data_IF_697893403050
#
_entry.id   IF_697893403050
#
_cell.length_a   1.000
_cell.length_b   1.000
_cell.length_c   1.000
_cell.angle_alpha   90.00
_cell.angle_beta   90.00
_cell.angle_gamma   90.00
#
_symmetry.space_group_name_H-M   'P 1'
#
loop_
_entity.id
_entity.type
_entity.pdbx_description
1 polymer ?
#
# COMPACT_ATOMS: atom_id res chain seq x y z
N UNK A 1 14.75 -11.30 -16.36
CA UNK A 1 15.72 -10.46 -16.16
C UNK A 1 15.37 -8.93 -17.22
N UNK A 2 14.69 -7.96 -16.40
CA UNK A 2 15.07 -6.64 -17.33
C UNK A 2 15.29 -5.69 -16.02
N UNK A 3 16.37 -5.30 -15.73
CA UNK A 3 16.84 -4.96 -14.86
C UNK A 3 16.39 -3.25 -15.41
N UNK A 4 16.00 -2.07 -15.37
CA UNK A 4 16.34 -0.93 -15.83
C UNK A 4 17.67 0.03 -15.11
N UNK A 5 18.86 -0.28 -15.01
CA UNK A 5 19.95 -0.07 -14.32
C UNK A 5 20.30 0.86 -15.05
N UNK A 6 20.53 2.00 -14.20
CA UNK A 6 21.00 3.69 -14.67
C UNK A 6 22.69 3.58 -13.57
N UNK A 7 24.07 3.52 -14.21
CA UNK A 7 24.86 2.16 -14.02
C UNK A 7 25.80 4.28 -12.93
N UNK A 8 24.93 4.45 -12.88
CA UNK A 8 25.13 5.46 -11.95
C UNK A 8 24.93 5.99 -10.45
N UNK A 9 24.50 5.02 -9.39
CA UNK A 9 24.04 4.75 -7.90
C UNK A 9 25.10 5.95 -7.38
N UNK A 10 24.83 6.85 -6.34
CA UNK A 10 25.22 7.71 -6.08
C UNK A 10 24.73 7.49 -4.16
N UNK A 11 25.14 8.00 -2.95
CA UNK A 11 25.15 7.86 -1.86
C UNK A 11 24.21 7.96 -1.26
N UNK A 12 22.77 8.56 -1.90
CA UNK A 12 22.08 9.45 -1.29
C UNK A 12 20.34 8.80 -1.66
N UNK A 13 20.12 7.29 -2.07
CA UNK A 13 18.85 7.27 -2.12
C UNK A 13 18.27 6.92 -1.07
N UNK A 14 16.54 6.36 -1.21
CA UNK A 14 15.23 6.50 -0.72
C UNK A 14 14.24 4.99 -0.89
N UNK A 15 13.58 4.82 0.34
CA UNK A 15 12.60 3.90 -0.66
C UNK A 15 11.20 4.06 -0.09
N UNK A 16 10.23 4.10 -0.12
CA UNK A 16 8.32 4.43 -0.09
C UNK A 16 7.56 2.75 -0.94
N UNK A 17 6.53 2.87 -0.41
CA UNK A 17 4.84 2.17 -0.83
C UNK A 17 3.15 2.39 -1.01
N UNK A 18 2.80 2.12 -2.16
CA UNK A 18 1.58 2.23 -2.59
C UNK A 18 0.59 1.52 -4.33
N UNK A 19 -0.42 2.09 -4.70
CA UNK A 19 -1.54 1.48 -5.72
C UNK A 19 -2.26 3.02 -6.82
N UNK A 20 -2.71 1.59 -8.23
CA UNK A 20 -2.44 2.37 -9.63
C UNK A 20 -3.29 1.60 -10.36
N UNK A 21 -4.08 2.02 -11.21
CA UNK A 21 -5.33 1.38 -12.74
C UNK A 21 -5.50 2.00 -13.88
N UNK A 22 -6.24 1.87 -14.77
CA UNK A 22 -6.54 2.01 -16.02
C UNK A 22 -8.11 2.11 -16.26
N UNK A 23 -8.69 2.50 -17.02
CA UNK A 23 -10.46 2.87 -17.53
C UNK A 23 -10.34 3.14 -19.06
N UNK A 24 -11.96 2.65 -19.74
CA UNK A 24 -11.96 3.12 -20.95
C UNK A 24 -11.39 4.32 -21.46
N UNK A 25 -11.05 4.24 -22.57
CA UNK A 25 -9.98 5.61 -22.75
C UNK A 25 -9.09 6.24 -22.35
N UNK A 26 -8.75 5.95 -21.38
CA UNK A 26 -7.85 6.36 -19.94
C UNK A 26 -6.47 5.28 -19.66
N UNK A 27 -5.53 5.83 -19.79
CA UNK A 27 -4.50 4.60 -19.37
C UNK A 27 -4.04 5.03 -18.29
N UNK A 28 -4.51 6.24 -17.39
CA UNK A 28 -4.02 6.10 -15.72
C UNK A 28 -5.35 6.72 -14.76
N UNK A 29 -5.45 6.44 -13.84
CA UNK A 29 -6.43 7.43 -12.70
C UNK A 29 -6.54 8.84 -13.08
N UNK A 30 -5.63 9.29 -13.59
CA UNK A 30 -5.34 10.83 -14.08
C UNK A 30 -6.20 11.45 -15.17
N UNK A 31 -5.91 10.66 -15.96
CA UNK A 31 -7.02 10.36 -17.56
C UNK A 31 -7.87 10.10 -17.62
N UNK A 32 -8.57 9.23 -16.77
CA UNK A 32 -9.28 8.48 -16.03
C UNK A 32 -10.16 9.80 -15.62
N UNK A 33 -9.70 10.50 -14.66
CA UNK A 33 -10.64 11.85 -13.88
C UNK A 33 -10.54 12.71 -14.74
N UNK A 34 -9.49 13.45 -15.62
CA UNK A 34 -9.84 14.53 -16.76
C UNK A 34 -10.61 14.01 -17.31
N UNK A 35 -10.92 13.17 -17.85
CA UNK A 35 -11.95 12.55 -19.14
C UNK A 35 -13.40 12.42 -18.15
N UNK A 36 -13.55 12.24 -17.26
CA UNK A 36 -14.75 12.13 -16.06
C UNK A 36 -15.46 13.59 -16.09
N UNK A 37 -14.59 13.96 -15.47
CA UNK A 37 -14.46 15.68 -14.87
C UNK A 37 -14.97 16.65 -15.92
N UNK A 38 -14.31 16.36 -17.25
CA UNK A 38 -14.57 16.98 -18.44
C UNK A 38 -15.97 16.72 -19.39
N UNK A 39 -16.18 15.51 -19.03
CA UNK A 39 -17.78 14.81 -19.49
C UNK A 39 -17.18 14.84 -20.81
N UNK A 40 -16.02 14.28 -21.22
CA UNK A 40 -15.71 13.33 -22.34
C UNK A 40 -16.30 11.48 -22.13
N UNK A 41 -16.89 11.38 -23.08
CA UNK A 41 -17.74 10.37 -23.31
C UNK A 41 -16.68 9.30 -23.70
N UNK A 42 -16.36 8.41 -22.53
CA UNK A 42 -15.33 6.98 -22.58
C UNK A 42 -15.89 5.76 -23.29
N UNK A 43 -17.16 5.67 -24.02
CA UNK A 43 -17.88 4.98 -24.27
C UNK A 43 -18.03 4.44 -25.31
N UNK A 44 -17.45 4.27 -26.41
CA UNK A 44 -17.25 4.19 -27.89
C UNK A 44 -17.70 2.88 -28.65
N UNK A 45 -17.84 3.04 -29.45
CA UNK A 45 -18.79 1.91 -30.66
C UNK A 45 -17.95 1.11 -31.47
N UNK A 46 -16.51 1.60 -31.09
CA UNK A 46 -15.97 1.06 -32.11
C UNK A 46 -15.39 -1.06 -32.09
N UNK A 47 -14.77 -1.09 -33.19
CA UNK A 47 -14.51 -3.02 -32.74
C UNK A 47 -13.48 -3.66 -32.32
N UNK A 48 -12.90 -2.51 -31.10
CA UNK A 48 -11.41 -2.49 -30.99
C UNK A 48 -11.23 -3.79 -30.25
N UNK A 49 -12.40 -3.98 -29.51
CA UNK A 49 -12.60 -5.52 -28.67
C UNK A 49 -13.80 -6.82 -29.13
N UNK A 50 -14.99 -6.16 -29.34
CA UNK A 50 -15.70 -7.17 -30.23
C UNK A 50 -16.37 -6.43 -31.35
N UNK A 51 -17.09 -6.53 -32.20
CA UNK A 51 -17.66 -5.96 -33.63
C UNK A 51 -18.89 -6.06 -33.15
N UNK A 52 -19.75 -5.12 -33.46
CA UNK A 52 -20.95 -4.29 -33.49
C UNK A 52 -21.92 -5.63 -33.46
N UNK A 53 -22.49 -5.54 -32.70
CA UNK A 53 -24.09 -6.61 -32.86
C UNK A 53 -23.88 -7.95 -32.17
N UNK A 54 -22.76 -8.25 -31.49
CA UNK A 54 -22.44 -9.55 -31.20
C UNK A 54 -23.46 -9.80 -30.23
N UNK A 55 -23.81 -10.58 -30.07
CA UNK A 55 -25.36 -11.35 -29.63
C UNK A 55 -24.96 -11.16 -27.57
N UNK A 56 -26.00 -10.08 -27.48
CA UNK A 56 -25.73 -10.03 -25.88
C UNK A 56 -25.07 -8.44 -25.68
N UNK A 57 -24.44 -7.75 -25.98
CA UNK A 57 -23.74 -6.83 -25.59
C UNK A 57 -24.41 -5.65 -26.31
N UNK A 58 -23.98 -4.17 -25.34
CA UNK A 58 -24.07 -3.09 -25.69
C UNK A 58 -23.51 -2.45 -26.63
N UNK A 59 -24.00 -1.84 -27.51
CA UNK A 59 -23.41 -1.34 -28.82
C UNK A 59 -22.57 -0.20 -28.61
N UNK A 60 -22.64 0.22 -27.80
CA UNK A 60 -21.80 1.33 -26.93
C UNK A 60 -20.68 0.70 -25.64
N UNK A 61 -19.83 0.12 -25.97
CA UNK A 61 -19.24 0.21 -24.35
C UNK A 61 -17.69 0.64 -23.75
N UNK A 62 -17.50 1.16 -22.77
CA UNK A 62 -15.86 1.13 -22.59
C UNK A 62 -15.00 0.34 -22.91
N UNK A 63 -13.67 1.11 -23.34
CA UNK A 63 -12.86 -0.04 -23.66
C UNK A 63 -12.03 0.78 -23.49
N UNK A 64 -10.47 -0.32 -23.18
CA UNK A 64 -9.20 0.00 -22.99
C UNK A 64 -8.49 0.62 -23.91
N UNK A 65 -7.70 1.47 -24.16
CA UNK A 65 -7.16 1.92 -25.53
C UNK A 65 -6.47 0.79 -25.99
N UNK A 66 -5.06 0.06 -25.37
CA UNK A 66 -4.55 -0.64 -26.31
C UNK A 66 -4.24 -2.06 -25.18
N UNK A 67 -5.73 -2.79 -24.98
CA UNK A 67 -6.19 -4.35 -24.14
C UNK A 67 -5.45 -5.59 -24.74
N UNK A 68 -4.79 -4.91 -26.00
CA UNK A 68 -4.00 -6.10 -27.14
C UNK A 68 -2.44 -5.95 -26.64
N UNK A 69 -2.04 -4.90 -26.05
CA UNK A 69 -0.22 -5.05 -25.74
C UNK A 69 -0.07 -5.62 -24.54
N UNK A 70 1.02 -5.96 -24.31
CA UNK A 70 0.87 -6.62 -23.23
C UNK A 70 2.47 -7.09 -23.67
N UNK A 71 3.73 -6.38 -22.78
CA UNK A 71 4.76 -6.94 -22.63
C UNK A 71 5.39 -7.94 -22.06
N UNK A 72 4.98 -8.72 -23.01
CA UNK A 72 5.39 -10.14 -22.54
C UNK A 72 6.55 -11.05 -22.90
N UNK A 73 7.87 -10.24 -22.98
CA UNK A 73 9.39 -10.16 -22.50
C UNK A 73 9.90 -9.86 -21.33
N UNK A 74 8.97 -8.77 -20.84
CA UNK A 74 9.33 -8.23 -19.14
C UNK A 74 8.47 -9.41 -18.43
N UNK A 75 7.36 -9.97 -18.65
CA UNK A 75 6.81 -10.89 -17.70
C UNK A 75 7.03 -12.39 -18.39
N UNK A 76 8.30 -12.61 -18.80
CA UNK A 76 8.97 -13.76 -19.64
C UNK A 76 8.28 -14.57 -19.76
N UNK A 77 6.99 -13.89 -20.18
CA UNK A 77 5.62 -15.50 -21.41
C UNK A 77 5.92 -14.97 -22.73
N UNK A 78 6.21 -16.41 -23.33
CA UNK A 78 6.70 -15.98 -24.51
C UNK A 78 5.10 -15.43 -25.38
N UNK A 79 5.53 -14.95 -26.51
CA UNK A 79 4.92 -13.91 -27.60
C UNK A 79 3.31 -15.03 -27.77
N UNK A 80 3.67 -16.10 -28.34
CA UNK A 80 2.41 -17.09 -28.54
C UNK A 80 1.95 -17.14 -27.30
N UNK A 81 1.88 -17.01 -26.35
CA UNK A 81 1.08 -17.85 -24.78
C UNK A 81 1.08 -16.43 -24.75
N UNK A 82 1.16 -15.37 -24.24
CA UNK A 82 0.72 -13.83 -24.11
C UNK A 82 -0.21 -13.99 -24.94
N UNK A 83 -0.23 -13.97 -26.42
CA UNK A 83 -1.44 -14.06 -27.15
C UNK A 83 -2.66 -14.46 -27.10
N UNK A 84 -2.88 -15.74 -25.86
CA UNK A 84 -3.87 -16.53 -26.09
C UNK A 84 -3.96 -16.56 -24.36
N UNK A 85 -3.51 -15.04 -23.35
CA UNK A 85 -3.62 -14.79 -22.11
C UNK A 85 -5.04 -14.19 -22.24
N UNK A 86 -5.58 -14.03 -20.92
CA UNK A 86 -6.91 -13.61 -20.91
C UNK A 86 -6.29 -11.94 -20.18
N UNK A 87 -6.65 -11.24 -21.17
CA UNK A 87 -6.36 -9.52 -20.78
C UNK A 87 -6.68 -9.07 -19.50
N UNK A 88 -7.77 -9.52 -19.21
CA UNK A 88 -7.63 -9.09 -17.15
C UNK A 88 -6.73 -10.03 -16.43
N UNK A 89 -6.52 -11.38 -16.52
CA UNK A 89 -5.27 -12.04 -16.33
C UNK A 89 -3.79 -11.59 -16.38
N UNK A 90 -4.04 -10.71 -17.47
CA UNK A 90 -2.28 -9.84 -17.96
C UNK A 90 -2.35 -8.71 -17.19
N UNK A 91 -3.75 -7.68 -16.85
CA UNK A 91 -4.09 -6.71 -15.84
C UNK A 91 -3.99 -6.83 -14.58
N UNK A 92 -4.37 -8.26 -14.37
CA UNK A 92 -4.20 -8.84 -12.64
C UNK A 92 -2.97 -8.98 -12.18
N UNK A 93 -2.45 -9.36 -13.06
CA UNK A 93 -0.93 -9.48 -12.49
C UNK A 93 -0.05 -7.96 -12.75
N UNK A 94 -0.60 -7.14 -13.28
CA UNK A 94 -0.65 -5.32 -13.07
C UNK A 94 -0.62 -5.10 -12.13
N UNK A 95 -2.05 -5.18 -11.07
CA UNK A 95 -2.76 -4.75 -10.49
C UNK A 95 -2.55 -5.11 -9.02
N UNK A 96 -2.04 -6.67 -8.81
CA UNK A 96 -1.29 -7.33 -7.85
C UNK A 96 -0.10 -6.47 -7.53
N UNK A 97 -0.13 -5.67 -8.32
CA UNK A 97 1.49 -4.55 -8.15
C UNK A 97 0.36 -3.69 -7.16
N UNK A 98 -0.43 -3.71 -6.92
CA UNK A 98 -1.25 -2.36 -5.55
C UNK A 98 -0.67 -2.84 -3.99
N UNK A 99 0.22 -3.49 -3.93
CA UNK A 99 0.86 -3.49 -2.46
C UNK A 99 1.97 -2.82 -2.37
N UNK A 100 2.35 -1.54 -3.29
CA UNK A 100 3.04 -1.34 -4.04
C UNK A 100 3.72 -0.03 -4.62
N UNK A 101 4.91 0.80 -3.94
CA UNK A 101 5.21 2.00 -4.26
C UNK A 101 5.05 3.12 -5.13
N UNK A 102 3.83 3.23 -6.08
CA UNK A 102 3.17 3.47 -6.53
C UNK A 102 2.06 4.89 -6.06
N UNK A 103 1.74 4.80 -4.77
CA UNK A 103 0.97 5.90 -4.14
C UNK A 103 1.99 6.35 -3.68
N UNK A 104 3.62 6.45 -3.61
CA UNK A 104 4.74 7.47 -3.64
C UNK A 104 5.47 7.59 -4.94
N UNK A 105 4.83 7.51 -5.86
CA UNK A 105 5.40 8.16 -7.34
C UNK A 105 5.68 9.09 -6.86
N UNK A 106 4.03 10.03 -6.95
CA UNK A 106 4.40 11.40 -6.70
C UNK A 106 5.08 12.22 -6.03
N UNK A 107 5.28 11.86 -4.68
CA UNK A 107 6.31 11.44 -4.06
C UNK A 107 7.88 11.91 -4.27
N UNK A 108 8.37 10.50 -4.61
CA UNK A 108 9.24 10.21 -5.56
C UNK A 108 9.80 10.67 -6.61
N UNK A 109 8.52 11.35 -7.30
CA UNK A 109 9.11 11.90 -8.06
C UNK A 109 9.31 13.93 -8.32
N UNK A 110 9.08 14.14 -7.08
CA UNK A 110 9.53 15.41 -6.40
C UNK A 110 10.55 15.46 -5.28
N UNK A 111 11.32 14.56 -5.35
CA UNK A 111 12.19 13.92 -4.55
C UNK A 111 13.58 14.31 -5.44
N UNK A 112 14.71 15.06 -5.11
CA UNK A 112 16.05 14.97 -5.90
C UNK A 112 17.31 13.64 -5.70
N UNK A 113 16.64 13.06 -5.57
CA UNK A 113 17.51 11.66 -4.96
C UNK A 113 16.38 10.26 -5.75
N UNK A 114 17.64 9.44 -6.20
CA UNK A 114 16.57 8.14 -6.68
C UNK A 114 15.83 7.32 -5.32
N UNK A 115 14.00 7.09 -6.07
CA UNK A 115 13.92 6.47 -4.98
C UNK A 115 13.51 5.22 -5.40
N UNK A 116 13.79 4.21 -4.50
CA UNK A 116 13.40 2.72 -4.92
C UNK A 116 11.94 2.19 -3.99
N UNK A 117 12.19 1.03 -4.21
CA UNK A 117 10.10 1.05 -3.21
C UNK A 117 10.17 -0.75 -2.70
N UNK A 118 10.16 -0.80 -1.68
CA UNK A 118 9.70 -2.32 -1.44
C UNK A 118 8.05 -2.72 -1.01
N UNK A 119 8.05 -3.37 -1.99
CA UNK A 119 6.79 -4.20 -2.78
C UNK A 119 6.61 -5.32 -1.80
N UNK A 120 5.57 -5.55 -0.94
CA UNK A 120 4.71 -7.05 -0.37
C UNK A 120 4.84 -7.79 -1.77
N UNK A 121 5.30 -8.73 -1.61
CA UNK A 121 5.59 -9.84 -3.05
C UNK A 121 5.20 -11.48 -2.02
N UNK A 122 4.70 -12.62 -2.79
CA UNK A 122 4.62 -13.97 -2.39
C UNK A 122 6.23 -14.33 -1.67
N UNK A 123 7.13 -13.93 -2.07
CA UNK A 123 8.09 -14.37 -1.59
C UNK A 123 9.14 -13.40 -0.25
N UNK A 124 8.07 -12.61 0.05
CA UNK A 124 8.11 -11.75 1.56
C UNK A 124 7.39 -12.88 2.57
N UNK A 125 8.07 -12.77 3.66
CA UNK A 125 7.72 -14.00 4.86
C UNK A 125 6.76 -12.99 5.99
N UNK A 126 5.39 -14.24 6.02
CA UNK A 126 4.26 -13.70 6.73
C UNK A 126 4.22 -14.35 7.79
N UNK A 127 5.42 -14.41 8.87
CA UNK A 127 5.69 -14.80 9.79
C UNK A 127 6.14 -13.54 10.98
N UNK A 128 6.43 -12.17 11.01
CA UNK A 128 7.21 -11.61 11.96
C UNK A 128 7.71 -10.49 11.03
N UNK A 129 7.43 -8.95 11.61
CA UNK A 129 7.71 -7.88 10.88
C UNK A 129 9.21 -7.97 11.02
N UNK A 130 9.94 -8.53 11.87
CA UNK A 130 11.73 -9.00 12.30
C UNK A 130 12.10 -9.73 11.14
N UNK A 131 11.13 -11.06 10.26
CA UNK A 131 11.24 -11.75 9.46
C UNK A 131 11.39 -10.89 7.71
N UNK A 132 10.41 -9.94 8.02
CA UNK A 132 10.03 -8.81 6.84
C UNK A 132 10.84 -8.00 6.33
N UNK A 133 11.49 -7.15 7.60
CA UNK A 133 12.71 -6.33 7.90
C UNK A 133 13.83 -6.87 7.21
N UNK A 134 13.96 -8.42 7.63
CA UNK A 134 15.22 -8.96 7.39
C UNK A 134 15.74 -9.63 5.78
N UNK A 135 14.12 -9.91 5.53
CA UNK A 135 13.93 -10.13 4.00
C UNK A 135 13.87 -8.90 3.24
N UNK A 136 13.59 -7.60 3.62
CA UNK A 136 13.99 -6.46 2.84
C UNK A 136 15.48 -5.73 3.05
N UNK A 137 15.58 -6.14 4.20
CA UNK A 137 17.39 -5.52 4.39
C UNK A 137 18.19 -6.19 3.30
N UNK A 138 18.14 -7.71 2.98
CA UNK A 138 18.65 -8.25 2.10
C UNK A 138 18.43 -6.99 0.57
N UNK A 139 17.33 -7.44 0.02
CA UNK A 139 17.01 -6.19 -1.28
C UNK A 139 17.68 -5.19 -0.83
N UNK A 140 17.71 -4.33 0.27
CA UNK A 140 18.19 -3.14 0.27
C UNK A 140 19.61 -3.35 -0.09
N UNK A 141 20.39 -4.39 0.37
CA UNK A 141 21.76 -4.66 0.64
C UNK A 141 22.36 -4.82 -1.02
N UNK A 142 21.28 -5.72 -1.55
CA UNK A 142 21.66 -6.09 -2.64
C UNK A 142 21.34 -4.80 -3.75
N UNK A 143 20.76 -3.69 -3.74
CA UNK A 143 20.63 -2.72 -4.40
C UNK A 143 21.68 -1.56 -3.98
N UNK A 144 22.25 -1.25 -2.74
CA UNK A 144 23.20 -0.38 -1.60
C UNK A 144 23.63 -0.78 -1.22
N UNK A 145 25.30 -1.46 -1.32
CA UNK A 145 26.00 -2.33 -0.50
C UNK A 145 26.74 -2.41 0.48
N UNK A 146 26.55 -0.49 0.54
CA UNK A 146 26.92 0.31 1.56
C UNK A 146 26.21 1.48 2.03
N UNK A 147 25.77 1.86 3.19
CA UNK A 147 25.09 2.90 3.72
C UNK A 147 26.34 4.68 3.72
N UNK A 148 25.93 5.39 4.30
CA UNK A 148 24.38 5.32 5.00
C UNK A 148 23.05 5.17 4.20
N UNK A 149 22.09 4.50 4.86
CA UNK A 149 21.03 4.35 4.40
C UNK A 149 19.82 5.66 4.75
N UNK A 150 19.37 5.96 3.70
CA UNK A 150 17.88 7.02 4.01
C UNK A 150 16.65 6.11 3.78
N UNK A 151 16.35 5.83 4.87
CA UNK A 151 15.19 4.55 4.74
C UNK A 151 13.53 5.09 5.58
N UNK A 152 12.68 5.27 4.43
CA UNK A 152 11.18 5.30 4.33
C UNK A 152 9.92 4.79 4.73
N UNK A 153 9.65 4.97 5.51
CA UNK A 153 7.78 4.01 5.76
C UNK A 153 6.90 4.63 5.72
N UNK A 154 5.17 4.53 5.00
CA UNK A 154 4.21 4.92 5.33
C UNK A 154 4.17 4.12 5.79
N UNK A 155 2.66 4.46 6.79
CA UNK A 155 1.69 3.26 7.29
C UNK A 155 2.06 2.29 7.96
N UNK A 156 1.71 1.24 8.01
CA UNK A 156 2.00 -0.09 8.04
C UNK A 156 3.94 -0.40 7.79
N UNK A 157 4.31 0.11 6.76
CA UNK A 157 5.14 0.45 6.33
C UNK A 157 6.45 1.07 7.38
N UNK A 158 5.65 2.13 8.14
CA UNK A 158 6.68 2.88 8.94
C UNK A 158 7.30 1.67 10.35
N UNK A 159 6.23 0.50 10.50
CA UNK A 159 6.70 -0.48 11.67
C UNK A 159 7.42 -1.14 11.33
N UNK A 160 8.09 -1.88 10.01
CA UNK A 160 8.78 -2.54 9.18
C UNK A 160 10.23 -1.59 9.14
N UNK A 161 10.23 -0.44 8.77
CA UNK A 161 11.58 0.63 8.26
C UNK A 161 11.81 1.24 9.86
N UNK A 162 11.11 1.03 11.04
CA UNK A 162 11.36 0.78 12.24
C UNK A 162 12.61 -0.20 13.22
N UNK A 163 11.85 -1.62 12.09
CA UNK A 163 12.92 -2.45 12.76
C UNK A 163 13.95 -3.30 11.77
N UNK A 164 14.05 -2.60 10.36
CA UNK A 164 14.83 -2.01 9.59
C UNK A 164 16.11 -1.70 10.09
N UNK A 165 16.22 -0.25 10.87
CA UNK A 165 16.64 0.57 11.43
C UNK A 165 17.25 0.04 12.39
N UNK A 166 16.63 -1.46 12.78
CA UNK A 166 17.62 -1.64 14.32
C UNK A 166 18.63 -2.96 13.59
N UNK A 167 18.03 -3.35 12.42
CA UNK A 167 18.63 -4.05 12.11
C UNK A 167 20.03 -3.59 11.18
N UNK A 168 19.95 -2.59 10.17
CA UNK A 168 20.99 -2.01 9.41
C UNK A 168 22.43 -0.95 10.32
N UNK A 169 23.07 -1.64 9.96
CA UNK A 169 24.08 -1.05 10.82
C UNK A 169 24.48 0.94 10.52
N UNK A 170 24.29 1.02 9.19
CA UNK A 170 24.38 2.39 9.17
C UNK A 170 23.74 3.32 8.34
N UNK A 171 22.96 4.07 9.13
CA UNK A 171 21.42 4.80 8.57
C UNK A 171 21.74 6.50 8.67
N UNK A 172 21.83 7.27 7.58
CA UNK A 172 21.72 8.43 7.84
C UNK A 172 20.92 8.84 8.48
N UNK A 173 19.09 8.54 8.06
CA UNK A 173 18.12 9.14 8.61
C UNK A 173 16.23 7.97 8.62
N UNK A 174 16.07 8.28 9.53
CA UNK A 174 14.91 7.98 9.31
C UNK A 174 13.30 8.33 8.87
N UNK A 175 12.78 8.11 8.01
CA UNK A 175 11.67 9.38 7.67
C UNK A 175 10.42 8.45 7.72
N UNK A 176 9.88 8.34 8.96
CA UNK A 176 8.22 8.15 8.57
C UNK A 176 6.98 8.43 8.66
N UNK A 177 6.26 8.09 7.36
CA UNK A 177 4.85 8.88 6.67
C UNK A 177 3.89 8.28 7.23
N UNK A 178 3.54 9.46 8.48
CA UNK A 178 1.90 8.83 9.08
C UNK A 178 1.99 7.68 9.51
N UNK A 179 3.29 7.44 10.32
CA UNK A 179 2.77 5.95 11.21
C UNK A 179 4.18 5.72 12.13
N UNK A 180 4.06 4.29 13.11
CA UNK A 180 5.29 4.47 13.51
C UNK A 180 4.99 2.91 14.24
N UNK A 181 5.89 2.42 14.93
CA UNK A 181 5.65 0.76 15.69
C UNK A 181 4.53 0.41 16.38
N UNK A 182 4.19 1.93 17.10
CA UNK A 182 3.34 1.92 18.25
C UNK A 182 1.79 2.21 17.27
N UNK A 183 2.01 2.48 15.96
CA UNK A 183 0.58 3.17 15.11
C UNK A 183 -0.36 2.55 15.15
N UNK A 184 0.04 0.67 14.61
CA UNK A 184 -0.88 -0.15 14.51
C UNK A 184 -1.37 -1.10 16.07
N UNK A 185 -0.10 -1.07 16.64
CA UNK A 185 -0.50 -1.71 17.91
C UNK A 185 -1.36 -1.09 18.82
N UNK A 186 -1.48 0.44 18.99
CA UNK A 186 -2.26 1.10 19.56
C UNK A 186 -3.54 0.44 19.37
N UNK A 187 -4.14 0.96 17.98
CA UNK A 187 -5.48 0.53 17.38
C UNK A 187 -5.79 -0.86 17.60
N UNK A 188 -4.88 -1.45 17.07
CA UNK A 188 -5.39 -2.92 17.64
C UNK A 188 -5.77 -3.77 19.12
N UNK A 189 -4.64 -3.26 19.66
CA UNK A 189 -4.72 -3.74 21.25
C UNK A 189 -6.44 -2.96 22.07
N UNK A 190 -6.61 -1.57 21.80
CA UNK A 190 -7.72 -0.72 21.71
C UNK A 190 -9.31 -1.90 21.57
N UNK A 191 -9.19 -2.62 19.97
CA UNK A 191 -10.45 -3.13 19.47
C UNK A 191 -10.27 -4.34 20.38
N UNK A 192 -9.36 -5.05 20.93
CA UNK A 192 -8.29 -6.09 21.74
C UNK A 192 -9.25 -6.46 23.14
N UNK A 193 -9.35 -4.43 23.71
CA UNK A 193 -9.22 -4.60 25.15
C UNK A 193 -11.30 -4.44 25.40
N UNK A 194 -12.07 -3.68 23.89
CA UNK A 194 -13.54 -3.74 23.57
C UNK A 194 -14.27 -4.76 23.94
N UNK A 195 -13.24 -6.08 22.67
CA UNK A 195 -13.98 -7.17 22.71
C UNK A 195 -12.80 -8.28 23.00
N UNK A 196 -13.76 -8.75 24.29
CA UNK A 196 -12.91 -10.32 24.29
C UNK A 196 -12.85 -11.62 24.30
N UNK A 197 -13.21 -11.55 23.26
CA UNK A 197 -13.45 -13.03 22.18
C UNK A 197 -12.53 -12.61 20.84
N UNK A 198 -12.12 -13.68 20.85
CA UNK A 198 -11.15 -13.73 19.41
C UNK A 198 -12.07 -13.44 17.71
N UNK A 199 -13.32 -13.54 18.12
CA UNK A 199 -14.83 -13.68 17.06
C UNK A 199 -14.44 -11.91 16.57
N UNK A 200 -15.01 -11.27 17.96
CA UNK A 200 -15.33 -9.55 17.63
C UNK A 200 -13.84 -8.94 16.99
N UNK A 201 -12.62 -9.23 17.25
CA UNK A 201 -11.69 -9.29 17.00
C UNK A 201 -11.18 -9.11 15.28
N UNK A 202 -11.47 -10.16 15.07
CA UNK A 202 -11.27 -11.22 13.46
C UNK A 202 -12.52 -10.05 13.07
N UNK A 203 -13.61 -9.75 13.56
CA UNK A 203 -14.75 -8.99 12.03
C UNK A 203 -14.43 -7.94 12.75
N UNK A 204 -13.87 -7.24 13.53
CA UNK A 204 -13.28 -5.76 13.17
C UNK A 204 -12.40 -5.66 12.25
N UNK A 205 -11.56 -6.33 12.46
CA UNK A 205 -9.95 -6.75 11.04
C UNK A 205 -10.82 -6.43 9.98
N UNK A 206 -11.80 -7.58 9.99
CA UNK A 206 -11.90 -7.59 8.41
C UNK A 206 -13.31 -6.59 7.59
N UNK A 207 -13.63 -5.73 9.04
CA UNK A 207 -14.58 -4.36 8.64
C UNK A 207 -13.96 -3.31 8.62
N UNK A 208 -12.76 -3.14 9.16
CA UNK A 208 -11.30 -2.18 8.30
C UNK A 208 -10.78 -2.78 7.57
N UNK A 209 -10.88 -3.75 6.79
CA UNK A 209 -10.79 -4.30 5.63
C UNK A 209 -11.62 -4.28 4.52
N UNK A 210 -12.76 -4.33 4.70
CA UNK A 210 -13.99 -3.71 3.81
C UNK A 210 -14.26 -2.31 3.75
N UNK A 211 -13.80 -1.80 4.74
CA UNK A 211 -14.05 0.17 4.84
C UNK A 211 -13.23 0.75 3.90
N UNK A 212 -12.12 -0.12 3.68
CA UNK A 212 -10.78 0.53 2.45
C UNK A 212 -11.78 0.58 0.80
N UNK A 213 -12.44 -0.25 0.98
CA UNK A 213 -12.89 -0.52 -0.83
C UNK A 213 -14.51 -0.13 -0.82
N UNK A 214 -15.30 0.24 0.24
CA UNK A 214 -16.76 -0.17 0.14
C UNK A 214 -16.85 1.02 1.02
N UNK A 215 -17.09 2.44 0.48
CA UNK A 215 -17.47 3.91 1.39
C UNK A 215 -19.28 3.29 1.86
N UNK A 216 -19.44 4.64 3.08
CA UNK A 216 -20.37 4.41 3.96
C UNK A 216 -20.88 3.03 4.36
N UNK A 217 -20.21 1.84 4.48
CA UNK A 217 -20.40 0.87 5.10
C UNK A 217 -21.22 0.75 6.56
N UNK A 218 -22.11 -0.02 6.44
CA UNK A 218 -22.86 0.08 7.64
C UNK A 218 -22.18 -0.76 9.03
N UNK A 219 -21.26 0.21 9.65
CA UNK A 219 -20.73 -0.63 10.48
C UNK A 219 -21.17 -1.81 11.68
N UNK A 220 -22.34 -0.91 12.41
CA UNK A 220 -22.83 -1.99 13.18
C UNK A 220 -23.35 -3.28 12.78
N UNK A 221 -24.25 -3.31 11.58
CA UNK A 221 -24.33 -4.25 10.86
C UNK A 221 -23.68 -5.20 10.82
N UNK A 222 -22.44 -4.98 10.29
CA UNK A 222 -21.57 -5.58 9.07
C UNK A 222 -20.16 -6.02 10.59
N UNK A 223 -20.28 -5.44 11.50
CA UNK A 223 -19.59 -5.98 12.30
C UNK A 223 -20.25 -6.95 13.41
N UNK A 224 -22.03 -6.93 13.71
CA UNK A 224 -22.34 -8.23 13.56
C UNK A 224 -22.78 -9.40 13.02
N UNK A 225 -22.72 -9.37 11.89
CA UNK A 225 -22.74 -9.96 10.66
C UNK A 225 -21.82 -11.29 10.96
N UNK A 226 -20.56 -10.18 11.19
CA UNK A 226 -19.16 -11.29 10.86
C UNK A 226 -18.85 -12.05 12.23
N UNK A 227 -19.03 -11.07 13.36
CA UNK A 227 -19.18 -11.44 14.86
C UNK A 227 -19.84 -12.95 15.05
N UNK A 228 -21.55 -13.14 14.34
CA UNK A 228 -22.01 -14.07 14.46
C UNK A 228 -21.63 -15.31 13.72
N UNK A 229 -20.99 -14.99 13.23
CA UNK A 229 -19.77 -16.56 12.21
C UNK A 229 -19.80 -16.95 12.89
N UNK A 230 -19.34 -18.19 12.80
CA UNK A 230 -18.85 -19.81 13.48
C UNK A 230 -17.13 -19.56 13.50
N UNK A 231 -16.62 -19.42 12.43
CA UNK A 231 -15.17 -19.67 11.82
C UNK A 231 -14.89 -18.41 11.39
N UNK A 232 -13.42 -18.96 11.28
CA UNK A 232 -12.88 -17.62 10.35
C UNK A 232 -12.89 -17.60 9.06
N UNK A 233 -13.01 -19.11 8.40
CA UNK A 233 -13.41 -18.66 7.06
C UNK A 233 -14.63 -18.59 6.82
N UNK A 234 -15.57 -18.94 7.06
CA UNK A 234 -16.52 -18.58 6.93
C UNK A 234 -16.53 -16.51 7.19
N UNK A 235 -16.11 -16.20 8.07
CA UNK A 235 -15.97 -14.61 8.18
C UNK A 235 -15.11 -13.86 6.52
N UNK A 236 -14.20 -15.12 6.52
CA UNK A 236 -13.54 -14.53 5.25
C UNK A 236 -13.96 -14.85 3.57
N UNK A 237 -14.95 -15.66 4.13
CA UNK A 237 -16.26 -16.25 2.85
C UNK A 237 -17.29 -15.05 2.58
N UNK A 238 -17.96 -14.39 3.99
CA UNK A 238 -18.82 -13.06 3.98
C UNK A 238 -17.74 -11.90 3.41
N UNK A 239 -16.91 -11.64 4.00
CA UNK A 239 -16.18 -10.43 3.66
C UNK A 239 -15.84 -10.82 2.11
N UNK A 240 -15.47 -12.04 1.69
CA UNK A 240 -15.28 -11.97 0.01
C UNK A 240 -16.57 -11.73 -0.59
N UNK A 241 -17.53 -12.21 -0.45
CA UNK A 241 -18.99 -12.11 -1.00
C UNK A 241 -19.42 -10.75 -0.64
N UNK A 242 -19.37 -9.99 0.05
CA UNK A 242 -19.43 -8.45 0.27
C UNK A 242 -18.70 -7.95 -0.91
N UNK A 243 -17.30 -8.09 -0.98
CA UNK A 243 -16.06 -7.32 -1.98
C UNK A 243 -16.30 -7.62 -3.14
N UNK A 244 -16.79 -8.92 -3.57
CA UNK A 244 -16.94 -9.33 -4.64
C UNK A 244 -17.91 -8.26 -5.43
N UNK A 245 -18.97 -7.99 -5.02
CA UNK A 245 -19.67 -7.20 -5.70
C UNK A 245 -19.37 -5.60 -6.14
N UNK A 246 -18.31 -5.43 -5.44
CA UNK A 246 -17.63 -4.19 -5.59
C UNK A 246 -16.35 -4.43 -6.19
N UNK A 247 -15.67 -5.32 -6.31
CA UNK A 247 -14.16 -4.91 -7.06
C UNK A 247 -13.54 -5.99 -7.92
N UNK A 248 -14.83 -7.41 -7.92
CA UNK A 248 -15.02 -8.48 -8.53
C UNK A 248 -13.25 -9.31 -9.17
N UNK A 249 -12.46 -8.98 -8.46
CA UNK A 249 -11.22 -9.74 -8.85
C UNK A 249 -11.11 -11.06 -8.01
N UNK A 250 -12.54 -12.07 -7.99
CA UNK A 250 -12.36 -13.12 -7.34
C UNK A 250 -12.50 -13.82 -5.80
N UNK A 251 -13.36 -14.54 -5.57
CA UNK A 251 -13.70 -14.55 -4.02
C UNK A 251 -12.23 -15.30 -3.25
N UNK A 252 -11.16 -16.25 -4.10
CA UNK A 252 -10.66 -16.42 -3.61
C UNK A 252 -9.47 -15.74 -3.49
N UNK A 253 -9.01 -14.58 -4.28
CA UNK A 253 -8.14 -13.54 -4.27
C UNK A 253 -8.62 -12.61 -3.14
N UNK A 254 -9.43 -12.33 -2.78
CA UNK A 254 -10.22 -11.07 -1.77
C UNK A 254 -9.83 -12.08 -0.10
N UNK A 255 -10.06 -13.14 -0.24
CA UNK A 255 -9.94 -13.92 1.02
C UNK A 255 -8.08 -14.24 1.33
N UNK A 256 -7.19 -14.12 0.06
CA UNK A 256 -5.72 -14.17 0.06
C UNK A 256 -5.83 -12.73 0.50
N UNK A 257 -5.85 -11.59 0.15
CA UNK A 257 -5.88 -10.70 0.52
C UNK A 257 -5.92 -9.99 2.27
N UNK A 258 -7.47 -10.64 2.44
CA UNK A 258 -7.72 -9.95 3.87
C UNK A 258 -7.18 -11.05 4.64
N UNK A 259 -6.75 -12.18 4.55
CA UNK A 259 -5.65 -13.42 5.48
C UNK A 259 -4.20 -12.70 5.45
N UNK A 260 -3.66 -12.08 4.09
CA UNK A 260 -2.53 -11.13 4.57
C UNK A 260 -2.48 -9.94 5.71
N UNK A 261 -3.82 -8.49 5.37
CA UNK A 261 -4.01 -7.52 5.95
C UNK A 261 -4.14 -8.08 7.56
N UNK A 262 -4.93 -9.14 7.70
CA UNK A 262 -4.77 -9.88 9.31
C UNK A 262 -4.10 -10.16 10.01
N UNK A 263 -3.31 -11.11 9.12
CA UNK A 263 -1.64 -11.47 9.98
C UNK A 263 -1.32 -10.22 10.05
N UNK A 264 -0.45 -9.10 8.89
CA UNK A 264 0.41 -8.08 9.17
C UNK A 264 -0.29 -6.88 10.29
N UNK A 265 -1.46 -6.82 10.91
CA UNK A 265 -2.19 -6.22 11.50
C UNK A 265 -1.42 -7.01 12.91
N UNK A 266 -1.91 -8.15 13.37
CA UNK A 266 -1.66 -9.25 14.08
C UNK A 266 0.33 -8.83 14.48
N UNK A 267 1.16 -9.18 13.19
CA UNK A 267 2.35 -8.73 13.65
C UNK A 267 2.58 -7.53 14.13
N UNK A 268 2.23 -6.51 13.60
CA UNK A 268 2.74 -5.35 14.90
C UNK A 268 2.03 -4.66 15.48
N UNK A 269 0.88 -5.73 15.67
CA UNK A 269 0.68 -5.86 17.20
C UNK A 269 1.20 -6.04 18.21
N UNK A 270 2.03 -7.43 18.28
CA UNK A 270 3.10 -7.71 18.92
C UNK A 270 4.23 -7.26 18.88
N UNK A 271 4.30 -6.92 17.95
CA UNK A 271 5.72 -6.20 17.52
C UNK A 271 6.25 -5.10 18.51
N UNK A 272 7.72 -5.64 19.09
CA UNK A 272 8.39 -4.59 20.53
C UNK A 272 9.11 -3.96 19.55
N UNK A 273 9.72 -3.12 19.51
CA UNK A 273 11.65 -2.77 19.19
C UNK A 273 12.45 -3.45 20.27
N UNK A 274 13.73 -4.79 19.70
CA UNK A 274 14.45 -5.17 20.34
C UNK A 274 15.22 -4.12 21.14
N UNK A 275 15.39 -3.01 20.33
CA UNK A 275 16.44 -1.81 21.26
C UNK A 275 16.43 0.03 20.45
N UNK A 276 16.73 0.65 21.03
CA UNK A 276 16.78 2.07 20.75
C UNK A 276 17.29 2.30 19.41
N UNK A 277 16.18 2.91 18.94
CA UNK A 277 16.78 3.59 17.27
C UNK A 277 17.77 4.71 17.48
N UNK A 278 18.89 4.40 16.83
CA UNK A 278 20.12 5.48 17.44
C UNK A 278 20.38 6.43 16.25
N UNK A 279 19.63 6.42 14.82
CA UNK A 279 20.01 7.30 13.70
C UNK A 279 18.52 8.56 14.18
N UNK A 280 18.77 9.83 13.51
CA UNK A 280 18.43 10.49 13.17
C UNK A 280 17.10 10.43 12.64
N UNK A 281 15.63 10.50 13.34
CA UNK A 281 14.33 10.01 13.42
C UNK A 281 13.11 11.38 12.86
N UNK A 282 12.49 11.83 11.67
CA UNK A 282 11.45 12.11 11.59
C UNK A 282 10.40 11.67 11.69
N UNK A 283 8.53 12.35 11.56
CA UNK A 283 7.61 11.70 11.38
C UNK A 283 7.12 12.69 10.74
N UNK A 284 6.40 12.71 9.83
CA UNK A 284 5.91 13.58 9.15
C UNK A 284 4.21 12.90 9.27
N UNK A 285 3.34 13.54 10.19
CA UNK A 285 2.34 13.34 11.00
C UNK A 285 1.01 14.37 9.66
N UNK A 286 0.17 13.62 10.02
CA UNK A 286 -0.73 14.32 8.85
C UNK A 286 -1.73 15.43 10.21
N UNK A 287 -2.09 16.42 9.43
CA UNK A 287 -2.74 17.44 9.90
C UNK A 287 -4.39 16.80 11.00
N UNK A 288 -5.13 16.27 9.69
CA UNK A 288 -6.54 15.57 9.98
C UNK A 288 -5.97 14.34 10.54
N UNK A 289 -5.55 14.06 11.97
CA UNK A 289 -5.69 12.63 12.12
C UNK A 289 -6.99 11.79 12.38
N UNK A 290 -6.82 11.12 12.53
CA UNK A 290 -8.03 9.69 13.23
C UNK A 290 -8.22 10.09 14.45
N UNK A 291 -9.21 9.98 15.50
CA UNK A 291 -9.45 9.77 16.81
C UNK A 291 -8.09 8.99 17.23
N UNK A 292 -7.77 8.00 16.72
CA UNK A 292 -6.65 6.87 17.31
C UNK A 292 -5.44 7.68 17.55
N UNK A 293 -4.74 8.66 16.54
CA UNK A 293 -3.80 9.54 15.97
C UNK A 293 -3.46 10.22 17.37
N UNK A 294 -4.68 10.62 17.89
CA UNK A 294 -4.16 11.57 18.88
C UNK A 294 -3.76 11.09 20.21
N UNK A 295 -4.54 9.64 20.22
CA UNK A 295 -4.23 9.03 21.50
C UNK A 295 -3.01 7.94 21.88
N UNK A 296 -2.39 8.07 20.38
CA UNK A 296 -0.78 7.73 20.45
C UNK A 296 0.14 8.38 20.96
N UNK A 297 -0.32 9.78 21.20
CA UNK A 297 0.70 11.36 21.58
C UNK A 297 1.27 11.63 20.33
N UNK A 298 1.96 12.69 20.48
CA UNK A 298 2.51 13.79 18.92
C UNK A 298 3.37 13.24 18.07
N UNK A 299 4.35 12.22 18.88
CA UNK A 299 5.52 11.47 17.84
C UNK A 299 5.25 9.96 18.01
N UNK A 300 3.71 9.69 17.78
CA UNK A 300 3.49 8.25 17.75
C UNK A 300 4.10 7.53 18.49
N UNK A 301 4.36 7.54 19.59
CA UNK A 301 5.15 6.70 20.57
C UNK A 301 6.80 7.11 20.74
N UNK A 302 6.88 7.09 19.31
CA UNK A 302 8.42 7.34 19.06
C UNK A 302 9.62 7.75 20.37
N UNK A 303 9.17 8.70 20.77
CA UNK A 303 10.31 8.78 22.28
C UNK A 303 10.63 7.93 22.73
N UNK A 304 9.64 6.31 22.98
CA UNK A 304 9.80 5.46 23.83
C UNK A 304 10.63 4.76 23.62
N UNK A 305 11.04 4.70 21.72
CA UNK A 305 11.86 3.73 21.26
C UNK A 305 13.00 4.66 20.38
N UNK A 306 13.37 5.71 20.36
CA UNK A 306 14.21 6.32 19.53
C UNK A 306 15.30 6.93 20.78
N UNK A 307 16.11 6.88 20.17
CA UNK A 307 17.81 7.29 21.19
C UNK A 307 17.29 8.71 21.47
N UNK A 308 17.54 9.65 20.46
CA UNK A 308 17.00 10.72 20.42
C UNK A 308 15.86 11.30 20.17
N UNK A 309 15.13 12.53 20.61
CA UNK A 309 13.50 12.81 20.55
C UNK A 309 13.37 12.68 18.48
N UNK A 310 11.98 12.12 18.29
CA UNK A 310 12.23 12.41 16.81
C UNK A 310 11.67 13.66 16.53
N UNK A 311 12.06 14.39 15.80
CA UNK A 311 11.12 15.30 14.89
C UNK A 311 10.24 15.21 14.15
N UNK A 312 9.28 15.79 14.81
CA UNK A 312 7.89 15.85 14.59
C UNK A 312 7.36 17.01 13.21
N UNK A 313 6.91 16.92 11.93
CA UNK A 313 6.33 17.71 11.36
C UNK A 313 5.26 17.13 10.75
N UNK A 314 4.51 18.50 10.88
CA UNK A 314 2.16 18.22 10.26
C UNK A 314 2.83 18.47 8.89
N UNK A 315 1.87 17.40 8.32
CA UNK A 315 1.42 17.96 6.71
C UNK A 315 0.54 17.78 6.52
N UNK A 316 -0.18 18.82 5.45
CA UNK A 316 -1.70 19.31 5.33
C UNK A 316 -2.20 17.46 4.87
N UNK A 317 -3.73 17.71 5.03
CA UNK A 317 -4.74 16.57 4.49
C UNK A 317 -4.33 15.57 5.47
N UNK A 318 -5.29 14.57 5.49
CA UNK A 318 -5.34 12.89 6.00
C UNK A 318 -4.57 12.02 5.79
N UNK A 319 -4.66 10.49 6.20
CA UNK A 319 -3.87 9.58 6.27
C UNK A 319 -3.59 8.90 4.88
N UNK A 320 -4.16 9.62 4.06
CA UNK A 320 -3.86 9.14 2.27
C UNK A 320 -4.03 10.66 1.39
N UNK A 321 -4.55 11.87 1.58
CA UNK A 321 -4.83 12.68 0.70
C UNK A 321 -3.13 13.69 1.18
N UNK A 322 -2.45 13.37 2.09
CA UNK A 322 -1.15 14.14 2.60
C UNK A 322 -0.55 13.59 1.13
N UNK A 323 -0.51 12.33 0.63
CA UNK A 323 0.39 11.99 -0.73
C UNK A 323 -0.26 12.27 -2.15
N UNK A 324 -1.34 13.06 -2.17
CA UNK A 324 -1.72 13.52 -3.49
C UNK A 324 -1.30 14.96 -3.29
N UNK A 325 -1.92 15.73 -4.61
CA UNK A 325 -2.35 16.81 -5.12
C UNK A 325 -0.84 18.12 -4.49
N UNK A 326 -1.21 18.92 -3.71
CA UNK A 326 -0.43 20.06 -3.28
C UNK A 326 -0.03 19.71 -1.81
N UNK A 327 -0.58 18.77 -1.32
CA UNK A 327 -0.19 18.08 -0.13
C UNK A 327 0.55 17.17 -0.14
N UNK A 328 1.58 16.70 -1.30
CA UNK A 328 2.41 15.89 -1.39
C UNK A 328 3.52 16.89 -2.01
N UNK A 329 3.64 17.85 -2.56
CA UNK A 329 4.53 19.02 -2.78
C UNK A 329 5.27 19.74 -1.35
N UNK A 330 3.68 19.84 -0.16
CA UNK A 330 4.58 19.87 1.46
C UNK A 330 5.06 18.92 2.24
N UNK A 331 5.03 17.82 1.88
CA UNK A 331 5.75 16.79 2.02
C UNK A 331 6.96 16.56 1.50
N UNK A 332 7.23 16.68 0.07
CA UNK A 332 8.59 16.73 -0.82
C UNK A 332 9.06 17.81 -0.28
N UNK A 333 9.06 18.93 -0.45
CA UNK A 333 9.58 20.13 0.22
C UNK A 333 10.09 20.09 1.43
N UNK A 334 9.70 19.20 2.91
CA UNK A 334 10.06 18.93 3.84
C UNK A 334 11.11 17.98 4.16
N UNK A 335 10.88 17.08 2.82
CA UNK A 335 11.90 15.85 3.05
C UNK A 335 13.33 16.53 2.60
N UNK A 336 13.22 17.74 1.58
CA UNK A 336 14.11 17.79 0.89
C UNK A 336 15.23 18.99 1.90
N UNK A 337 14.38 19.69 2.72
CA UNK A 337 15.19 20.22 3.51
C UNK A 337 15.87 19.44 4.91
N UNK A 338 16.08 17.71 4.55
CA UNK A 338 16.23 16.97 5.03
C UNK A 338 17.66 15.73 4.67
N UNK A 339 17.46 16.20 3.49
CA UNK A 339 18.48 15.29 2.30
C UNK A 339 19.28 15.95 1.87
N UNK A 340 19.33 17.78 1.29
CA UNK A 340 19.80 18.26 0.84
C UNK A 340 20.58 19.40 2.21
#
# INVERSE_FOLDING_TARGET
>A
MSSIIDDNIKTNDFVITGVSGRFPEANSIDEFAYNLFNGIDMVTVDDRRWPEGQYGLPTRNGKLKEVDKFDAAFFNVHPKQAHNMDPQLRLLLEVTYESHVQMLKDLAQRLPITVFGLQSTSDVPTTSIEDIAAYYIKKIIETQPTGPYLIGGYSFGACITVEIALQLPTIAHLLLLDGSHSYIATHTKQYRTKFNESNHFQAAVLYAFLQQYIPNLDQKKILLELANLSTYNERLQHTAQLLDQTVHIGKDSIILIAKQFHNKLLFAEKYIPSKKIQCQTTLFRVQTGSEYSERIGDDYGLSTVCQNLPQVLIIPGDHRTFLQGENVQVLANQINTIIL
#
